data_IF_714067423834
#
_entry.id   IF_714067423834
#
_cell.length_a   1.000
_cell.length_b   1.000
_cell.length_c   1.000
_cell.angle_alpha   90.00
_cell.angle_beta   90.00
_cell.angle_gamma   90.00
#
_symmetry.space_group_name_H-M   'P 1'
#
loop_
_entity.id
_entity.type
_entity.pdbx_description
1 polymer ?
#
# COMPACT_ATOMS: atom_id res chain seq x y z
N UNK A 1 -2.52 7.26 28.01
CA UNK A 1 -2.84 6.57 26.24
C UNK A 1 -2.41 5.23 26.94
N UNK A 2 -3.72 4.43 26.61
CA UNK A 2 -4.09 2.93 26.63
C UNK A 2 -2.83 2.20 25.58
N UNK A 3 -3.13 1.01 25.64
CA UNK A 3 -1.88 -0.02 24.39
C UNK A 3 -2.94 0.61 22.65
N UNK A 4 -4.23 -0.08 23.44
CA UNK A 4 -5.01 0.10 21.95
C UNK A 4 -4.73 1.74 21.40
N UNK A 5 -5.26 2.72 21.94
CA UNK A 5 -4.77 3.79 21.47
C UNK A 5 -3.89 3.72 20.63
N UNK A 6 -2.44 3.54 21.73
CA UNK A 6 -1.46 3.77 20.86
C UNK A 6 -1.29 2.90 19.11
N UNK A 7 -1.29 1.69 19.01
CA UNK A 7 -1.86 1.14 17.92
C UNK A 7 -2.71 1.45 16.99
N UNK A 8 -4.07 1.93 17.35
CA UNK A 8 -4.55 2.97 16.53
C UNK A 8 -4.06 4.10 15.61
N UNK A 9 -3.79 4.87 16.56
CA UNK A 9 -2.93 6.15 16.31
C UNK A 9 -1.68 5.53 15.30
N UNK A 10 -0.66 4.68 15.85
CA UNK A 10 0.35 4.17 14.70
C UNK A 10 -0.02 4.31 13.28
N UNK A 11 -1.40 3.40 13.77
CA UNK A 11 -1.73 2.84 11.82
C UNK A 11 -2.89 3.72 11.42
N UNK A 12 -2.74 4.60 11.88
CA UNK A 12 -3.84 6.09 11.67
C UNK A 12 -4.85 5.27 10.99
N UNK A 13 -5.73 4.80 11.88
CA UNK A 13 -7.29 4.46 11.97
C UNK A 13 -7.78 5.34 12.51
N UNK A 14 -9.48 5.33 11.75
CA UNK A 14 -10.47 6.22 12.08
C UNK A 14 -11.65 5.36 11.78
N UNK A 15 -13.08 6.34 12.33
CA UNK A 15 -14.08 5.66 12.48
C UNK A 15 -14.49 5.10 10.89
N UNK A 16 -14.74 4.04 10.52
CA UNK A 16 -15.14 3.15 12.29
C UNK A 16 -14.22 1.95 12.62
N UNK A 17 -12.91 2.06 11.88
CA UNK A 17 -12.24 1.32 12.65
C UNK A 17 -11.33 1.31 13.83
N UNK A 18 -11.67 -0.02 14.52
CA UNK A 18 -11.18 0.12 16.42
C UNK A 18 -10.22 -1.22 16.07
N UNK A 19 -9.11 -0.61 17.30
CA UNK A 19 -8.15 -2.22 17.86
C UNK A 19 -9.05 -2.62 18.69
N UNK A 20 -9.29 -3.66 18.51
CA UNK A 20 -10.15 -4.83 19.30
C UNK A 20 -9.04 -5.31 20.50
N UNK A 21 -8.20 -5.95 19.64
CA UNK A 21 -6.84 -6.39 20.92
C UNK A 21 -5.60 -6.56 20.01
N UNK A 22 -4.70 -6.67 21.00
CA UNK A 22 -3.02 -6.84 21.02
C UNK A 22 -2.45 -8.23 21.70
N UNK A 23 -1.98 -9.08 20.53
CA UNK A 23 -1.12 -10.60 21.24
C UNK A 23 0.08 -10.60 20.39
N UNK A 24 0.98 -10.49 21.57
CA UNK A 24 2.40 -10.59 21.72
C UNK A 24 2.67 -12.30 21.85
N UNK A 25 3.33 -12.94 20.78
CA UNK A 25 4.06 -14.32 20.59
C UNK A 25 5.30 -13.90 20.01
N UNK A 26 5.89 -14.31 21.36
CA UNK A 26 7.52 -14.18 21.94
C UNK A 26 8.07 -15.16 21.24
N UNK A 27 7.59 -16.32 20.96
CA UNK A 27 8.20 -17.79 20.27
C UNK A 27 8.13 -17.48 19.06
N UNK A 28 6.78 -16.60 18.43
CA UNK A 28 6.71 -16.44 17.26
C UNK A 28 7.73 -15.41 16.70
N UNK A 29 7.96 -14.28 17.39
CA UNK A 29 8.74 -13.22 17.50
C UNK A 29 7.85 -12.12 16.61
N UNK A 30 6.14 -12.25 17.14
CA UNK A 30 5.58 -11.30 16.39
C UNK A 30 4.50 -10.72 17.31
N UNK A 31 4.06 -9.51 16.69
CA UNK A 31 2.73 -8.61 17.68
C UNK A 31 1.33 -9.10 16.67
N UNK A 32 0.36 -9.37 16.75
CA UNK A 32 -0.53 -9.52 16.12
C UNK A 32 -1.52 -7.96 16.65
N UNK A 33 -2.07 -7.07 15.51
CA UNK A 33 -3.14 -6.54 16.16
C UNK A 33 -4.22 -6.84 15.24
N UNK A 34 -4.95 -7.21 16.50
CA UNK A 34 -6.76 -6.95 15.48
C UNK A 34 -7.49 -5.95 15.90
N UNK A 35 -8.01 -5.89 14.28
CA UNK A 35 -8.74 -4.41 14.21
C UNK A 35 -10.11 -4.96 13.89
N UNK A 36 -11.27 -4.58 14.49
CA UNK A 36 -12.35 -4.63 14.08
C UNK A 36 -13.23 -3.65 13.68
N UNK A 37 -14.66 -3.66 12.79
CA UNK A 37 -15.48 -2.15 12.97
C UNK A 37 -16.51 -2.31 14.08
N UNK A 38 -16.58 -0.74 14.79
CA UNK A 38 -17.40 -0.31 15.44
C UNK A 38 -18.96 -1.30 15.20
N UNK A 39 -19.67 -1.78 16.13
CA UNK A 39 -21.23 -2.15 16.29
C UNK A 39 -21.85 -1.37 15.92
N UNK A 40 -23.10 -1.71 14.82
CA UNK A 40 -24.00 -1.02 14.40
C UNK A 40 -23.48 0.55 13.15
N UNK A 41 -22.36 0.03 13.01
CA UNK A 41 -21.50 0.89 11.75
C UNK A 41 -22.48 0.84 10.52
N UNK A 42 -23.36 1.71 9.52
CA UNK A 42 -23.95 2.03 8.59
C UNK A 42 -22.71 1.59 7.46
N UNK A 43 -22.86 0.52 7.05
CA UNK A 43 -22.26 0.16 5.35
C UNK A 43 -23.09 0.29 4.47
N UNK A 44 -21.85 1.15 3.71
CA UNK A 44 -22.15 1.62 1.94
C UNK A 44 -21.48 0.74 1.06
N UNK A 45 -21.70 1.05 -0.14
CA UNK A 45 -20.93 0.47 -0.66
C UNK A 45 -20.01 1.33 -1.69
N UNK A 46 -18.85 0.99 -1.54
CA UNK A 46 -17.67 2.01 -2.14
C UNK A 46 -17.80 2.51 -3.62
N UNK A 47 -18.38 1.33 -4.51
CA UNK A 47 -18.90 2.50 -5.79
C UNK A 47 -19.61 3.40 -5.60
N UNK A 48 -21.11 3.25 -5.16
CA UNK A 48 -22.38 3.77 -4.98
C UNK A 48 -22.79 4.38 -3.85
N UNK A 49 -22.21 4.30 -2.75
CA UNK A 49 -22.63 5.22 -1.45
C UNK A 49 -23.78 4.43 -1.08
N UNK A 50 -24.77 3.52 -1.30
CA UNK A 50 -26.11 2.98 -0.78
C UNK A 50 -25.50 2.39 0.14
N UNK A 51 -26.36 2.49 1.25
CA UNK A 51 -26.20 1.49 2.36
C UNK A 51 -26.86 0.16 2.17
N UNK A 52 -25.96 -0.48 2.36
CA UNK A 52 -25.93 -2.10 1.96
C UNK A 52 -26.15 -3.10 3.32
N UNK A 53 -26.53 -4.02 3.26
CA UNK A 53 -26.32 -4.90 4.57
C UNK A 53 -25.06 -5.78 4.29
N UNK A 54 -25.20 -5.99 5.54
CA UNK A 54 -23.50 -7.42 5.77
C UNK A 54 -23.95 -8.34 4.44
N UNK A 55 -23.34 -9.34 3.84
CA UNK A 55 -23.64 -10.58 3.50
C UNK A 55 -22.39 -11.38 4.76
N UNK A 56 -21.07 -11.30 4.63
CA UNK A 56 -20.67 -12.39 5.03
C UNK A 56 -18.75 -11.24 5.75
N UNK A 57 -18.45 -12.00 6.78
CA UNK A 57 -16.81 -11.81 6.66
C UNK A 57 -16.01 -12.12 6.35
N UNK A 58 -15.00 -11.31 6.06
CA UNK A 58 -13.51 -12.30 5.47
C UNK A 58 -12.57 -12.01 6.13
N UNK A 59 -12.16 -13.11 7.19
CA UNK A 59 -10.43 -12.68 8.16
C UNK A 59 -9.44 -12.76 6.96
N UNK A 60 -8.65 -11.60 7.49
CA UNK A 60 -7.69 -11.20 6.39
C UNK A 60 -6.20 -10.52 7.58
N UNK A 61 -5.20 -11.05 6.88
CA UNK A 61 -4.50 -10.65 7.52
C UNK A 61 -3.72 -9.68 6.75
N UNK A 62 -3.11 -8.76 7.14
CA UNK A 62 -1.81 -8.17 6.75
C UNK A 62 -0.09 -7.66 7.35
N UNK A 63 0.55 -7.70 6.78
CA UNK A 63 2.11 -7.70 7.21
C UNK A 63 2.38 -5.85 7.63
N UNK A 64 2.56 -5.59 8.57
CA UNK A 64 2.96 -3.97 8.53
C UNK A 64 4.39 -4.20 9.35
N UNK A 65 4.68 -2.50 9.67
CA UNK A 65 6.32 -2.69 9.78
C UNK A 65 6.55 -2.99 11.41
N UNK A 66 7.80 -3.48 11.36
CA UNK A 66 8.80 -4.00 12.90
C UNK A 66 8.11 -3.18 14.02
N UNK A 67 7.26 -3.61 15.15
CA UNK A 67 7.45 -2.92 16.36
C UNK A 67 8.59 -3.90 17.09
N UNK A 68 9.79 -2.92 16.91
CA UNK A 68 10.74 -2.94 18.02
C UNK A 68 11.54 -4.85 17.51
N UNK A 69 11.78 -5.34 17.62
CA UNK A 69 12.33 -6.95 17.35
C UNK A 69 11.40 -7.58 16.24
N UNK A 70 9.93 -7.37 16.58
CA UNK A 70 9.11 -8.31 16.53
C UNK A 70 8.25 -7.62 15.42
N UNK A 71 8.02 -9.02 14.46
CA UNK A 71 7.15 -8.67 13.22
C UNK A 71 5.45 -8.31 13.37
N UNK A 72 5.22 -7.25 13.43
CA UNK A 72 4.16 -6.92 13.22
C UNK A 72 2.84 -7.35 12.38
N UNK A 73 1.91 -8.18 13.04
CA UNK A 73 0.92 -8.29 12.30
C UNK A 73 -0.68 -7.89 12.37
N UNK A 74 -1.48 -7.24 10.97
CA UNK A 74 -2.68 -6.82 11.37
C UNK A 74 -3.09 -7.69 10.76
N UNK A 75 -4.65 -7.52 11.21
CA UNK A 75 -5.45 -8.91 11.16
C UNK A 75 -7.05 -7.96 11.35
N UNK A 76 -8.10 -8.33 10.09
CA UNK A 76 -9.15 -8.12 10.41
C UNK A 76 -10.20 -8.68 9.94
N UNK A 77 -11.41 -8.93 10.55
CA UNK A 77 -12.97 -9.03 9.98
C UNK A 77 -13.75 -8.66 9.09
N UNK A 78 -13.24 -8.33 7.56
CA UNK A 78 -13.31 -7.47 6.61
C UNK A 78 -14.84 -7.69 6.33
N UNK A 79 -15.32 -7.20 6.73
CA UNK A 79 -17.16 -7.53 5.97
C UNK A 79 -16.76 -6.72 4.43
N UNK A 80 -17.93 -7.92 3.82
CA UNK A 80 -18.51 -8.00 2.67
C UNK A 80 -19.98 -7.32 2.38
N UNK A 81 -19.96 -6.77 1.66
CA UNK A 81 -21.74 -6.44 1.25
C UNK A 81 -22.49 -6.58 0.27
N UNK A 82 -23.78 -6.81 -0.23
CA UNK A 82 -24.58 -6.71 -0.59
C UNK A 82 -24.64 -5.52 -1.51
N UNK A 83 -24.85 -5.41 -2.50
CA UNK A 83 -25.33 -4.27 -3.70
C UNK A 83 -25.93 -4.45 -4.47
N UNK A 84 -27.51 -4.16 -4.43
CA UNK A 84 -28.40 -4.40 -5.65
C UNK A 84 -27.80 -4.14 -6.93
N UNK A 85 -26.65 -3.83 -7.22
CA UNK A 85 -26.20 -2.71 -8.53
C UNK A 85 -24.97 -3.63 -9.10
N UNK A 86 -23.93 -3.66 -7.32
CA UNK A 86 -22.47 -3.86 -7.92
C UNK A 86 -22.27 -5.41 -7.38
N UNK A 87 -23.29 -5.94 -7.05
CA UNK A 87 -23.10 -7.88 -6.56
C UNK A 87 -22.05 -7.27 -4.69
N UNK A 88 -21.61 -8.62 -4.70
CA UNK A 88 -20.86 -8.70 -3.46
C UNK A 88 -19.47 -8.15 -3.34
N UNK A 89 -19.63 -6.92 -2.35
CA UNK A 89 -17.83 -6.34 -2.55
C UNK A 89 -17.68 -6.14 -1.27
N UNK A 90 -16.22 -6.49 -1.07
CA UNK A 90 -15.17 -6.02 0.04
C UNK A 90 -15.07 -4.96 0.24
N UNK A 91 -15.73 -4.27 2.00
CA UNK A 91 -15.07 -2.98 2.21
C UNK A 91 -13.76 -2.94 1.85
N UNK A 92 -13.64 -1.58 1.52
CA UNK A 92 -11.81 -1.15 1.49
C UNK A 92 -11.85 -0.86 2.79
N UNK A 93 -10.11 -1.08 3.35
CA UNK A 93 -10.10 -0.94 4.50
C UNK A 93 -9.05 -0.12 4.13
N UNK A 94 -8.52 0.89 5.72
CA UNK A 94 -7.82 2.28 5.30
C UNK A 94 -6.27 1.96 5.21
N UNK A 95 -6.13 1.33 5.79
CA UNK A 95 -4.14 0.49 6.03
C UNK A 95 -3.71 0.07 5.04
N UNK A 96 -4.74 -0.64 3.81
CA UNK A 96 -3.83 -1.84 2.79
C UNK A 96 -4.62 -1.67 1.59
N UNK A 97 -3.94 -1.33 0.27
CA UNK A 97 -4.52 -1.59 -1.05
C UNK A 97 -5.97 -2.65 -1.04
N UNK A 98 -6.15 -2.96 -2.38
CA UNK A 98 -6.68 -4.27 -2.48
C UNK A 98 -6.05 -4.95 -3.29
N UNK A 99 -6.63 -6.36 -2.47
CA UNK A 99 -5.72 -7.60 -2.93
C UNK A 99 -4.21 -7.72 -2.15
N UNK A 100 -3.92 -6.75 -1.69
CA UNK A 100 -2.62 -6.10 -1.05
C UNK A 100 -2.56 -7.30 0.27
N UNK A 101 -1.31 -8.36 0.94
CA UNK A 101 -0.95 -8.61 2.08
C UNK A 101 -0.39 -8.24 2.91
N UNK A 102 -0.14 -6.93 2.37
CA UNK A 102 0.84 -5.52 3.07
C UNK A 102 0.20 -4.23 3.21
N UNK A 103 0.83 -3.51 4.66
CA UNK A 103 -0.30 -2.48 4.74
C UNK A 103 0.72 -1.70 3.66
N UNK A 104 -0.11 0.22 3.51
CA UNK A 104 0.22 1.15 2.94
C UNK A 104 1.85 1.82 3.35
N UNK A 105 1.83 1.56 4.37
CA UNK A 105 3.28 2.18 5.05
C UNK A 105 4.25 1.00 4.88
N UNK A 106 4.16 -0.55 4.99
CA UNK A 106 5.00 -1.41 4.77
C UNK A 106 5.09 -1.25 3.26
N UNK A 107 4.40 -1.10 2.45
CA UNK A 107 4.63 -1.01 1.03
C UNK A 107 5.46 0.21 0.77
N UNK A 108 4.99 1.45 1.16
CA UNK A 108 5.97 1.94 0.95
C UNK A 108 7.39 2.60 1.68
N UNK A 109 7.26 1.64 2.79
CA UNK A 109 8.80 1.78 3.37
C UNK A 109 9.52 0.46 2.64
N UNK A 110 9.49 -0.33 1.76
CA UNK A 110 9.67 -1.49 1.21
C UNK A 110 10.30 -0.80 -0.32
N UNK A 111 9.26 0.18 -0.47
CA UNK A 111 9.98 0.90 -1.61
C UNK A 111 10.52 2.10 -1.07
N UNK A 112 10.88 2.69 -0.12
CA UNK A 112 12.02 3.56 0.08
C UNK A 112 13.59 2.50 -0.28
N UNK A 113 13.23 1.99 0.24
CA UNK A 113 14.49 0.95 0.21
C UNK A 113 15.06 0.16 -1.13
N UNK A 114 14.01 -0.34 -1.87
CA UNK A 114 14.27 -0.25 -3.27
C UNK A 114 14.72 1.14 -4.16
N UNK A 115 14.61 2.31 -3.70
CA UNK A 115 15.37 3.64 -4.72
C UNK A 115 16.65 3.47 -4.49
N UNK A 116 17.41 2.63 -3.06
CA UNK A 116 18.40 2.64 -2.61
C UNK A 116 19.30 1.28 -2.50
N UNK A 117 18.83 0.67 -3.30
CA UNK A 117 19.08 -0.59 -2.82
C UNK A 117 18.95 -1.68 -4.04
N UNK A 118 19.14 -2.78 -3.91
CA UNK A 118 19.24 -4.15 -5.14
C UNK A 118 18.02 -4.47 -4.73
N UNK A 119 17.26 -4.90 -5.47
CA UNK A 119 15.57 -6.13 -5.22
C UNK A 119 16.36 -7.23 -4.10
N UNK A 120 17.53 -7.67 -4.36
CA UNK A 120 17.74 -9.32 -3.04
C UNK A 120 17.93 -8.88 -1.93
N UNK A 121 19.13 -7.56 -1.85
CA UNK A 121 19.50 -6.95 -0.65
C UNK A 121 17.96 -6.90 0.29
N UNK A 122 17.29 -5.69 -0.51
CA UNK A 122 15.76 -5.50 0.02
C UNK A 122 15.13 -6.75 0.85
N UNK A 123 14.88 -7.55 -0.25
CA UNK A 123 14.29 -9.28 -0.22
C UNK A 123 15.06 -9.61 1.24
N UNK A 124 16.06 -10.15 1.51
CA UNK A 124 16.63 -10.46 2.74
C UNK A 124 16.10 -9.91 3.61
N UNK A 125 17.03 -8.86 3.58
CA UNK A 125 16.96 -8.02 5.06
C UNK A 125 15.37 -7.78 5.35
N UNK A 126 14.57 -7.85 4.81
CA UNK A 126 12.82 -7.89 4.99
C UNK A 126 12.57 -8.75 5.38
N UNK A 127 13.02 -9.93 4.90
CA UNK A 127 12.28 -11.26 4.82
C UNK A 127 11.34 -11.58 4.20
N UNK A 128 11.19 -11.06 2.72
CA UNK A 128 10.21 -11.33 1.57
C UNK A 128 10.36 -12.36 0.92
N UNK A 129 9.80 -12.87 -0.22
CA UNK A 129 10.03 -13.95 -0.72
C UNK A 129 9.82 -12.32 -1.85
N UNK A 130 10.45 -12.69 -3.22
CA UNK A 130 10.58 -12.35 -4.41
C UNK A 130 9.50 -11.35 -5.65
N UNK A 131 8.63 -12.58 -5.18
CA UNK A 131 7.13 -12.01 -5.46
C UNK A 131 6.29 -11.21 -4.70
N UNK A 132 6.76 -10.97 -3.49
CA UNK A 132 6.60 -10.08 -2.69
C UNK A 132 6.97 -8.74 -3.09
N UNK A 133 7.82 -8.76 -3.38
CA UNK A 133 8.97 -7.54 -3.55
C UNK A 133 8.66 -7.24 -4.96
N UNK A 134 8.16 -8.09 -5.95
CA UNK A 134 7.87 -7.55 -7.25
C UNK A 134 6.24 -7.20 -6.89
N UNK A 135 5.46 -7.77 -6.42
CA UNK A 135 4.10 -7.50 -6.57
C UNK A 135 4.09 -6.10 -5.88
N UNK A 136 4.61 -5.81 -4.43
CA UNK A 136 5.11 -4.29 -4.35
C UNK A 136 5.19 -3.81 -5.07
N UNK A 137 6.21 -3.71 -5.84
CA UNK A 137 6.57 -2.64 -6.88
C UNK A 137 5.71 -2.39 -8.06
N UNK A 138 5.28 -3.64 -8.55
CA UNK A 138 4.00 -3.39 -9.33
C UNK A 138 2.93 -2.89 -9.03
N UNK A 139 2.63 -2.51 -8.05
CA UNK A 139 1.73 -2.08 -7.86
C UNK A 139 1.68 -0.68 -7.28
N UNK A 140 3.26 -0.15 -7.12
CA UNK A 140 3.55 1.12 -6.47
C UNK A 140 3.60 1.71 -8.60
N UNK A 141 4.68 0.96 -9.13
CA UNK A 141 4.14 1.94 -10.52
C UNK A 141 3.06 1.86 -11.20
N UNK A 142 2.23 0.78 -11.02
CA UNK A 142 0.61 1.05 -11.22
C UNK A 142 -0.08 2.30 -10.88
N UNK A 143 -0.15 2.60 -9.57
CA UNK A 143 -0.60 4.14 -8.98
C UNK A 143 0.36 5.13 -9.50
N UNK A 144 1.96 4.78 -9.66
CA UNK A 144 2.37 6.23 -10.33
C UNK A 144 1.85 6.63 -11.52
N UNK A 145 2.31 5.36 -12.52
CA UNK A 145 1.41 5.83 -14.06
C UNK A 145 -0.40 6.43 -13.75
N UNK A 146 -0.93 5.57 -12.53
CA UNK A 146 -2.16 6.58 -12.76
C UNK A 146 -2.41 7.73 -12.41
N UNK A 147 -1.45 8.19 -11.32
CA UNK A 147 -1.18 9.70 -11.02
C UNK A 147 -1.48 10.52 -12.82
N UNK A 148 -0.46 10.00 -13.27
CA UNK A 148 0.02 11.06 -14.71
C UNK A 148 -1.25 11.06 -15.54
N UNK A 149 -1.88 12.34 -15.04
CA UNK A 149 -3.41 12.67 -15.84
C UNK A 149 -3.43 13.26 -17.16
N UNK A 150 -2.12 14.06 -17.62
CA UNK A 150 -2.05 13.94 -19.02
C UNK A 150 -0.46 14.28 -19.17
N UNK A 151 -0.42 13.99 -20.68
CA UNK A 151 1.13 14.06 -21.39
C UNK A 151 1.16 15.56 -21.04
N UNK A 152 2.47 15.91 -20.15
CA UNK A 152 2.59 17.44 -20.15
C UNK A 152 3.32 18.00 -21.38
N UNK A 153 2.70 19.00 -21.80
CA UNK A 153 2.47 19.55 -22.97
C UNK A 153 4.09 20.21 -22.73
N UNK A 154 4.86 19.41 -24.13
CA UNK A 154 6.24 20.25 -23.65
C UNK A 154 6.60 20.47 -25.06
N UNK A 155 7.37 21.90 -24.84
CA UNK A 155 7.63 22.82 -26.45
C UNK A 155 9.35 22.26 -26.32
N UNK A 156 9.56 21.23 -25.79
CA UNK A 156 11.16 20.93 -25.70
C UNK A 156 11.25 19.45 -25.27
N UNK A 157 11.49 18.43 -25.69
CA UNK A 157 12.26 17.01 -25.18
C UNK A 157 13.50 16.81 -25.56
N UNK A 158 13.85 16.65 -24.04
CA UNK A 158 15.15 15.79 -24.27
C UNK A 158 14.83 14.26 -24.23
N UNK A 159 15.59 13.62 -25.26
CA UNK A 159 15.74 11.88 -25.33
C UNK A 159 17.35 11.83 -24.83
N UNK A 160 17.01 10.77 -23.99
CA UNK A 160 17.79 10.06 -23.31
C UNK A 160 18.16 8.59 -23.98
N UNK A 161 19.47 7.99 -24.16
CA UNK A 161 19.86 6.72 -24.38
C UNK A 161 20.54 5.79 -23.07
N UNK A 162 20.02 5.14 -22.33
CA UNK A 162 20.20 4.28 -21.39
C UNK A 162 20.48 2.79 -21.82
N UNK A 163 22.00 2.67 -22.07
CA UNK A 163 22.32 1.27 -22.47
C UNK A 163 22.10 0.55 -20.77
N UNK A 164 21.90 -0.72 -21.09
CA UNK A 164 21.22 -1.50 -20.05
C UNK A 164 21.76 -3.25 -20.18
N UNK A 165 22.44 -3.67 -19.68
CA UNK A 165 23.35 -4.48 -19.39
C UNK A 165 25.02 -4.55 -20.97
N UNK A 166 25.68 -5.83 -20.47
CA UNK A 166 27.02 -5.68 -21.49
C UNK A 166 26.21 -6.52 -22.93
N UNK A 167 27.00 -5.56 -23.26
CA UNK A 167 26.40 -5.76 -25.09
C UNK A 167 25.26 -4.90 -25.62
N UNK A 168 25.35 -3.88 -25.33
CA UNK A 168 24.16 -2.40 -26.02
C UNK A 168 23.14 -3.11 -26.16
N UNK A 169 22.57 -3.16 -25.32
CA UNK A 169 20.81 -2.77 -25.26
C UNK A 169 20.31 -1.56 -24.89
N UNK A 170 19.96 -0.71 -25.72
CA UNK A 170 19.49 0.81 -25.42
C UNK A 170 17.96 0.77 -24.90
N UNK A 171 17.64 1.63 -23.89
CA UNK A 171 16.39 1.64 -23.83
C UNK A 171 16.13 3.62 -23.76
N UNK A 172 15.34 3.90 -24.39
CA UNK A 172 15.03 5.72 -24.85
C UNK A 172 14.31 6.13 -23.90
N UNK A 173 14.39 7.05 -23.07
CA UNK A 173 13.83 7.70 -21.94
C UNK A 173 13.34 9.03 -22.10
N UNK A 174 12.49 9.61 -22.41
CA UNK A 174 11.53 10.71 -22.62
C UNK A 174 12.17 11.89 -21.36
N UNK A 175 12.57 12.75 -21.28
CA UNK A 175 12.80 13.74 -19.97
C UNK A 175 12.47 15.40 -20.50
N UNK A 176 11.10 15.53 -19.70
CA UNK A 176 10.32 16.95 -20.10
C UNK A 176 10.64 17.91 -19.37
N UNK A 177 11.75 18.73 -19.75
CA UNK A 177 12.04 19.79 -18.45
C UNK A 177 11.96 21.46 -19.03
N UNK A 178 10.99 22.21 -18.09
CA UNK A 178 10.81 23.59 -18.42
C UNK A 178 11.78 24.56 -18.28
N UNK A 179 12.59 24.53 -19.19
CA UNK A 179 13.56 26.30 -19.66
C UNK A 179 12.77 27.46 -19.23
N UNK A 180 12.82 27.99 -17.84
CA UNK A 180 12.35 29.35 -18.22
C UNK A 180 13.71 30.43 -17.86
N UNK A 181 13.96 30.66 -19.35
CA UNK A 181 15.27 31.39 -19.71
C UNK A 181 15.19 32.56 -19.13
N UNK A 182 15.46 33.36 -18.51
CA UNK A 182 15.46 34.87 -18.17
C UNK A 182 16.78 35.30 -19.22
N UNK A 183 16.20 35.93 -20.21
CA UNK A 183 17.51 36.62 -21.19
C UNK A 183 17.91 37.85 -19.86
N UNK A 184 19.81 37.94 -20.04
CA UNK A 184 20.36 38.87 -19.61
C UNK A 184 21.06 39.67 -21.28
N UNK A 185 20.51 40.61 -21.17
CA UNK A 185 21.23 41.60 -21.61
C UNK A 185 23.02 42.10 -21.77
#
# INVERSE_FOLDING_TARGET
MDEKSLYAHILNLSDPWQVKSLSLDENAGSVTVTIEIAENTRLACPTCGKSCSVHDHRHRKWRHLDTCQFTTIVEADVPRIMCPEHGCLTLPVPWAGPGSRYTLLFESFVLSWLKISTVDAVRKQLKLSWNAVDGIMTRAVKRGLARIKKPLSARHMNVDEVAFKKGHRYITGDLRSRWSGAGLN
#
